data_IF_604202221145
#
_entry.id   IF_604202221145
#
_cell.length_a   1.000
_cell.length_b   1.000
_cell.length_c   1.000
_cell.angle_alpha   90.00
_cell.angle_beta   90.00
_cell.angle_gamma   90.00
#
_symmetry.space_group_name_H-M   'P 1'
#
loop_
_entity.id
_entity.type
_entity.pdbx_description
1 polymer ?
#
# COMPACT_ATOMS: atom_id res chain seq x y z
N UNK A 1 6.43 10.76 14.73
CA UNK A 1 6.39 11.82 13.63
C UNK A 1 6.32 11.10 12.36
N UNK A 2 4.85 11.33 11.71
CA UNK A 2 4.68 9.84 10.66
C UNK A 2 4.92 10.83 9.13
N UNK A 3 5.89 10.17 8.69
CA UNK A 3 6.24 11.63 7.56
C UNK A 3 5.56 10.66 6.25
N UNK A 4 4.52 10.65 5.67
CA UNK A 4 3.61 9.91 4.91
C UNK A 4 4.50 11.03 3.71
N UNK A 5 5.35 10.50 3.24
CA UNK A 5 5.18 11.10 1.67
C UNK A 5 5.49 9.69 0.84
N UNK A 6 4.77 9.84 -0.24
CA UNK A 6 5.35 8.60 -1.55
C UNK A 6 6.62 9.06 -2.41
N UNK A 7 7.44 9.16 -2.87
CA UNK A 7 8.76 8.62 -3.79
C UNK A 7 8.62 7.72 -4.55
N UNK A 8 8.32 8.49 -5.99
CA UNK A 8 8.58 7.22 -6.98
C UNK A 8 9.42 7.65 -8.23
N UNK A 9 10.13 7.25 -9.01
CA UNK A 9 10.47 7.68 -9.91
C UNK A 9 10.13 8.47 -11.08
N UNK A 10 8.97 7.58 -11.28
CA UNK A 10 7.91 7.99 -12.36
C UNK A 10 6.77 8.34 -12.12
N UNK A 11 5.95 9.38 -12.21
CA UNK A 11 4.32 9.75 -11.85
C UNK A 11 3.28 8.40 -12.47
N UNK A 12 3.72 7.47 -13.21
CA UNK A 12 3.11 6.48 -13.60
C UNK A 12 2.72 5.11 -12.35
N UNK A 13 3.90 5.03 -11.45
CA UNK A 13 3.83 4.58 -10.27
C UNK A 13 2.62 4.91 -8.97
N UNK A 14 2.41 6.29 -9.57
CA UNK A 14 1.04 6.74 -8.39
C UNK A 14 -0.11 6.27 -9.16
N UNK A 15 -0.46 5.84 -10.42
CA UNK A 15 -1.88 5.90 -10.87
C UNK A 15 -3.01 4.63 -9.75
N UNK A 16 -1.68 3.92 -9.05
CA UNK A 16 -2.34 3.53 -8.33
C UNK A 16 -3.06 3.66 -6.82
N UNK A 17 -2.09 4.75 -6.56
CA UNK A 17 -2.54 5.04 -5.04
C UNK A 17 -3.81 6.46 -5.60
N UNK A 18 -3.76 6.94 -6.98
CA UNK A 18 -4.49 8.06 -7.12
C UNK A 18 -6.02 6.99 -7.55
N UNK A 19 -5.84 6.20 -7.97
CA UNK A 19 -7.14 4.99 -7.78
C UNK A 19 -7.87 4.96 -6.55
N UNK A 20 -7.19 4.41 -5.68
CA UNK A 20 -7.20 3.79 -4.81
C UNK A 20 -8.16 4.63 -3.91
N UNK A 21 -7.46 6.62 -4.03
CA UNK A 21 -8.29 7.43 -3.21
C UNK A 21 -9.56 7.74 -4.16
N UNK A 22 -9.03 7.39 -5.01
CA UNK A 22 -10.80 7.89 -5.52
C UNK A 22 -11.74 6.79 -5.26
N UNK A 23 -11.42 5.90 -5.41
CA UNK A 23 -12.32 4.45 -4.86
C UNK A 23 -12.66 4.65 -3.17
N UNK A 24 -11.73 5.10 -2.25
CA UNK A 24 -11.90 5.32 -1.27
C UNK A 24 -13.19 6.51 -0.52
N UNK A 25 -12.68 7.86 -2.10
CA UNK A 25 -13.59 9.05 -1.54
C UNK A 25 -15.46 8.51 -2.42
N UNK A 26 -15.36 7.79 -3.18
CA UNK A 26 -16.58 7.71 -3.56
C UNK A 26 -17.18 6.09 -2.98
N UNK A 27 -16.49 5.75 -2.12
CA UNK A 27 -17.25 4.71 -1.30
C UNK A 27 -18.21 5.08 -0.60
N UNK A 28 -19.39 4.43 -1.21
CA UNK A 28 -20.94 4.42 -0.98
C UNK A 28 -21.11 3.63 -0.32
N UNK A 29 -22.72 3.95 0.62
CA UNK A 29 -23.41 2.35 1.02
C UNK A 29 -22.66 1.90 2.16
N UNK A 30 -21.92 2.93 3.17
CA UNK A 30 -20.78 2.27 4.61
C UNK A 30 -21.64 3.39 5.68
N UNK A 31 -21.98 2.86 6.57
CA UNK A 31 -22.73 4.15 7.38
C UNK A 31 -21.48 5.23 8.08
N UNK A 32 -20.38 5.00 8.16
CA UNK A 32 -19.34 5.82 8.43
C UNK A 32 -18.06 5.38 8.17
N UNK A 33 -16.74 5.82 7.81
CA UNK A 33 -15.33 5.25 7.68
C UNK A 33 -14.48 6.23 8.31
N UNK A 34 -13.70 5.04 8.77
CA UNK A 34 -11.91 5.42 9.64
C UNK A 34 -11.17 5.31 8.98
N UNK A 35 -10.28 6.02 8.41
CA UNK A 35 -9.02 5.93 7.78
C UNK A 35 -8.09 6.05 8.49
N UNK A 36 -6.85 5.09 8.48
CA UNK A 36 -5.45 5.14 8.83
C UNK A 36 -4.74 4.93 7.89
N UNK A 37 -3.91 5.69 7.91
CA UNK A 37 -2.59 5.91 7.05
C UNK A 37 -1.34 6.03 7.57
N UNK A 38 -0.17 5.57 7.07
CA UNK A 38 1.04 5.93 7.06
C UNK A 38 1.90 5.11 6.10
N UNK A 39 3.19 5.01 6.63
CA UNK A 39 4.64 4.57 5.79
C UNK A 39 5.06 3.62 6.53
N UNK A 40 5.71 2.28 5.47
CA UNK A 40 6.59 1.14 6.20
C UNK A 40 7.60 1.04 5.87
N UNK A 41 8.71 0.85 6.67
CA UNK A 41 10.34 0.63 6.06
C UNK A 41 10.71 1.74 5.47
N UNK A 42 12.31 1.25 5.02
CA UNK A 42 12.52 2.46 3.94
C UNK A 42 13.06 1.43 2.55
N UNK A 43 12.65 2.25 1.43
CA UNK A 43 13.35 2.28 0.34
C UNK A 43 14.76 1.78 0.08
N UNK A 44 14.53 0.47 -0.80
CA UNK A 44 15.97 0.36 -0.89
C UNK A 44 16.33 0.44 -2.65
N UNK A 45 17.29 0.49 -2.85
CA UNK A 45 18.03 0.81 -4.16
C UNK A 45 18.89 0.01 -4.39
N UNK A 46 19.30 -1.00 -5.37
CA UNK A 46 20.45 -1.22 -5.86
C UNK A 46 21.77 -0.30 -6.74
N UNK A 47 23.18 -0.36 -6.10
CA UNK A 47 23.87 0.42 -7.44
C UNK A 47 23.89 -0.49 -8.66
N UNK A 48 25.64 0.09 -8.96
CA UNK A 48 25.85 -0.60 -10.77
C UNK A 48 26.39 -1.64 -10.10
N UNK A 49 26.93 -2.11 -8.53
CA UNK A 49 27.90 -3.14 -8.01
C UNK A 49 26.78 -4.56 -7.66
N UNK A 50 25.43 -4.22 -7.68
CA UNK A 50 24.17 -5.05 -7.03
C UNK A 50 23.96 -4.58 -5.62
N UNK A 51 25.05 -3.82 -5.06
CA UNK A 51 24.60 -3.17 -3.60
C UNK A 51 23.36 -2.66 -2.90
N UNK A 52 22.88 -3.23 -2.17
CA UNK A 52 21.81 -2.43 -1.79
C UNK A 52 22.00 -1.69 -1.10
N UNK A 53 21.48 -0.54 -1.15
CA UNK A 53 21.58 0.74 -0.50
C UNK A 53 20.00 1.86 0.19
N UNK A 54 19.89 1.50 1.31
CA UNK A 54 18.72 2.04 1.86
C UNK A 54 18.65 4.03 1.40
N UNK A 55 17.70 4.84 1.09
CA UNK A 55 17.25 5.91 0.28
C UNK A 55 16.68 6.91 1.26
N UNK A 56 17.61 7.61 1.38
CA UNK A 56 17.22 9.03 2.54
C UNK A 56 17.06 10.50 1.59
N UNK A 57 16.27 11.40 1.33
CA UNK A 57 16.10 12.73 1.12
C UNK A 57 17.17 13.46 1.40
N UNK A 58 18.01 13.12 3.08
CA UNK A 58 19.07 14.59 3.56
C UNK A 58 19.93 13.22 3.96
N UNK A 59 21.53 14.09 3.60
CA UNK A 59 22.21 13.24 4.35
C UNK A 59 22.35 13.05 6.18
N UNK A 60 23.00 12.36 6.65
CA UNK A 60 22.74 11.40 8.06
C UNK A 60 21.72 10.86 8.45
N UNK A 61 20.93 9.81 6.97
CA UNK A 61 20.19 9.06 7.25
C UNK A 61 18.34 9.72 7.76
N UNK A 62 18.58 11.09 7.61
CA UNK A 62 17.16 11.72 7.95
C UNK A 62 15.88 11.68 6.67
N UNK A 63 15.19 11.76 7.00
CA UNK A 63 14.14 11.73 5.99
C UNK A 63 14.03 10.29 5.36
N UNK A 64 13.84 9.48 6.03
CA UNK A 64 13.74 7.95 5.08
C UNK A 64 13.00 8.16 3.75
N UNK A 65 12.78 7.39 2.89
CA UNK A 65 11.92 7.11 1.93
C UNK A 65 11.35 5.73 1.73
N UNK A 66 9.61 5.74 2.07
CA UNK A 66 9.42 4.90 2.59
C UNK A 66 9.41 3.77 1.64
N UNK A 67 9.56 2.39 2.20
CA UNK A 67 9.12 1.10 1.07
C UNK A 67 7.87 1.19 0.44
N UNK A 68 7.04 1.36 1.20
CA UNK A 68 5.30 1.01 0.88
C UNK A 68 4.53 2.41 1.21
N UNK A 69 3.83 3.08 1.61
CA UNK A 69 2.80 3.65 1.50
C UNK A 69 1.37 2.99 1.97
N UNK A 70 0.63 3.14 2.93
CA UNK A 70 -0.76 2.32 3.60
C UNK A 70 -1.30 2.79 3.90
N UNK A 71 -2.79 1.92 3.53
CA UNK A 71 -4.04 2.65 4.10
C UNK A 71 -4.82 1.96 4.57
N UNK A 72 -5.08 1.61 5.80
CA UNK A 72 -6.46 0.78 6.19
C UNK A 72 -7.49 1.42 6.27
N UNK A 73 -8.59 0.83 5.63
CA UNK A 73 -10.80 1.46 5.50
C UNK A 73 -10.96 0.55 6.20
N UNK A 74 -12.10 1.10 6.83
CA UNK A 74 -12.51 0.57 7.92
C UNK A 74 -14.13 1.14 8.02
N UNK A 75 -15.27 0.25 7.97
CA UNK A 75 -16.65 0.89 8.26
C UNK A 75 -17.36 -0.33 9.23
N UNK A 76 -17.44 0.09 11.13
CA UNK A 76 -17.64 -0.90 11.74
C UNK A 76 -16.86 -1.63 12.40
N UNK A 77 -17.26 -3.14 11.97
CA UNK A 77 -16.56 -4.38 12.60
C UNK A 77 -15.89 -4.67 11.27
N UNK A 78 -16.02 -4.22 10.16
CA UNK A 78 -15.31 -4.57 8.94
C UNK A 78 -14.20 -3.59 8.64
N UNK A 79 -12.72 -4.41 7.74
CA UNK A 79 -12.01 -3.41 7.32
C UNK A 79 -11.06 -3.94 6.25
N UNK A 80 -10.59 -3.52 5.71
CA UNK A 80 -9.12 -3.72 5.16
C UNK A 80 -8.03 -2.85 4.67
N UNK A 81 -7.07 -3.86 4.39
CA UNK A 81 -5.65 -2.83 4.41
C UNK A 81 -4.86 -2.97 2.93
N UNK A 82 -4.65 -1.47 2.46
CA UNK A 82 -4.23 -1.20 1.18
C UNK A 82 -2.71 -1.18 1.51
N UNK A 83 -1.67 -1.65 0.66
CA UNK A 83 -0.32 -1.34 1.19
C UNK A 83 0.22 -1.27 -0.69
N UNK A 84 0.78 0.12 -0.80
CA UNK A 84 1.46 0.78 -2.29
C UNK A 84 2.63 1.13 -2.23
N UNK A 85 3.46 0.20 -3.39
CA UNK A 85 4.79 0.28 -3.02
C UNK A 85 5.33 1.76 -3.97
N UNK A 86 6.46 2.18 -3.14
CA UNK A 86 6.82 3.16 -3.97
C UNK A 86 7.97 2.99 -5.20
N UNK A 87 8.73 1.98 -5.28
CA UNK A 87 9.00 1.24 -6.14
C UNK A 87 8.10 0.03 -6.89
N UNK A 88 8.15 -0.43 -7.81
CA UNK A 88 7.50 -1.14 -8.95
C UNK A 88 8.56 -2.17 -8.85
N UNK A 89 7.94 -3.69 -8.21
CA UNK A 89 8.96 -4.81 -8.95
C UNK A 89 8.84 -4.90 -10.10
N UNK A 90 10.12 -5.41 -10.92
CA UNK A 90 9.97 -5.85 -12.29
C UNK A 90 10.39 -7.29 -12.98
N UNK A 91 10.44 -8.10 -11.57
CA UNK A 91 10.06 -9.55 -12.07
C UNK A 91 9.25 -9.88 -11.12
N UNK A 92 8.77 -10.72 -11.96
CA UNK A 92 7.64 -12.20 -10.63
C UNK A 92 8.37 -12.54 -9.30
N UNK A 93 9.36 -13.08 -9.70
CA UNK A 93 10.06 -13.03 -7.83
C UNK A 93 10.36 -12.14 -7.09
N UNK A 94 10.25 -10.81 -8.28
CA UNK A 94 10.22 -10.01 -7.03
C UNK A 94 9.14 -9.47 -6.49
N UNK A 95 8.14 -9.83 -7.24
CA UNK A 95 6.53 -9.42 -6.52
C UNK A 95 6.31 -10.67 -5.54
N UNK A 96 6.53 -11.76 -5.52
CA UNK A 96 6.29 -12.77 -4.61
C UNK A 96 7.53 -12.67 -3.68
N UNK A 97 8.56 -12.01 -3.47
CA UNK A 97 8.98 -11.40 -2.63
C UNK A 97 8.46 -10.60 -1.51
N UNK A 98 7.67 -9.47 -2.23
CA UNK A 98 7.08 -8.28 -1.87
C UNK A 98 5.96 -8.51 -1.34
N UNK A 99 5.27 -9.55 -1.95
CA UNK A 99 3.91 -9.90 -1.13
C UNK A 99 4.03 -10.92 0.26
N UNK A 100 3.70 -9.91 1.09
CA UNK A 100 3.36 -10.48 2.41
C UNK A 100 2.24 -10.63 3.08
N UNK A 101 0.83 -10.52 2.18
CA UNK A 101 -0.29 -11.03 2.30
C UNK A 101 -0.57 -11.71 0.82
N UNK A 102 -1.53 -12.81 1.05
CA UNK A 102 -2.73 -13.04 -0.23
C UNK A 102 -3.30 -12.12 -0.64
N UNK A 103 -3.35 -11.51 -1.73
CA UNK A 103 -4.04 -9.62 -2.15
C UNK A 103 -5.31 -10.34 -2.72
N UNK A 104 -6.50 -9.43 -1.76
CA UNK A 104 -7.97 -9.67 -2.35
C UNK A 104 -8.49 -8.75 -3.01
N UNK A 105 -7.72 -8.20 -3.23
CA UNK A 105 -7.76 -6.97 -4.56
C UNK A 105 -9.36 -7.06 -5.31
N UNK A 106 -9.17 -8.84 -6.19
CA UNK A 106 -9.83 -9.04 -6.36
C UNK A 106 -11.63 -8.72 -5.74
N UNK A 107 -11.25 -9.63 -4.76
CA UNK A 107 -12.39 -9.55 -3.86
C UNK A 107 -13.28 -8.44 -3.58
N UNK A 108 -12.93 -7.21 -3.87
CA UNK A 108 -12.95 -6.30 -3.02
C UNK A 108 -13.82 -5.06 -4.07
N UNK A 109 -15.28 -5.10 -4.12
CA UNK A 109 -16.28 -4.77 -4.83
C UNK A 109 -16.55 -3.45 -5.56
N UNK A 110 -15.99 -2.52 -4.53
CA UNK A 110 -16.14 -1.05 -4.30
C UNK A 110 -14.63 -0.55 -5.04
N UNK A 111 -13.67 -1.25 -5.39
CA UNK A 111 -12.53 -0.40 -5.74
C UNK A 111 -12.73 -0.37 -7.35
N UNK A 112 -13.77 0.23 -7.36
CA UNK A 112 -14.00 0.94 -9.09
C UNK A 112 -12.68 1.07 -9.64
N UNK A 113 -12.04 2.12 -9.52
CA UNK A 113 -10.94 2.48 -10.21
C UNK A 113 -9.93 1.35 -10.52
N UNK A 114 -9.65 0.86 -9.19
CA UNK A 114 -8.58 -0.34 -9.12
C UNK A 114 -9.04 -1.49 -10.51
N UNK A 115 -10.11 -1.74 -10.51
CA UNK A 115 -10.61 -2.74 -11.29
C UNK A 115 -10.48 -2.37 -12.61
N UNK A 116 -10.53 -1.28 -12.85
CA UNK A 116 -10.78 -1.01 -14.34
C UNK A 116 -9.59 -1.09 -15.34
N UNK A 117 -9.61 -2.34 -16.17
CA UNK A 117 -8.46 -2.93 -16.97
C UNK A 117 -7.42 -3.23 -16.48
N UNK A 118 -8.23 -4.20 -14.82
CA UNK A 118 -7.19 -5.07 -14.28
C UNK A 118 -5.95 -4.11 -13.29
N UNK A 119 -6.24 -2.77 -13.59
CA UNK A 119 -5.10 -1.64 -12.94
C UNK A 119 -4.18 -2.05 -11.59
N UNK A 120 -5.24 -2.61 -10.62
CA UNK A 120 -4.80 -3.54 -9.38
C UNK A 120 -3.32 -4.42 -10.06
N UNK A 121 -3.16 -4.88 -10.90
CA UNK A 121 -2.13 -5.92 -11.52
C UNK A 121 -1.08 -5.76 -11.96
N UNK A 122 -1.53 -4.15 -12.70
CA UNK A 122 -0.26 -3.56 -13.03
C UNK A 122 0.73 -3.11 -12.18
N UNK A 123 1.79 -3.65 -12.22
CA UNK A 123 2.79 -3.42 -10.88
C UNK A 123 3.50 -2.05 -11.28
N UNK A 124 3.91 -1.56 -12.33
CA UNK A 124 4.09 -0.52 -13.26
C UNK A 124 3.27 0.85 -12.81
N UNK A 125 2.18 0.62 -12.78
CA UNK A 125 1.30 1.69 -12.02
C UNK A 125 1.26 1.98 -10.55
N UNK A 126 1.55 0.88 -10.11
CA UNK A 126 2.49 0.62 -8.51
C UNK A 126 1.42 -0.51 -7.78
N UNK A 127 2.44 -0.88 -7.36
CA UNK A 127 2.21 -2.11 -7.11
C UNK A 127 1.80 -2.28 -5.53
N UNK A 128 -0.08 -2.66 -5.89
CA UNK A 128 -0.76 -3.25 -4.40
C UNK A 128 -1.29 -4.40 -4.19
N UNK A 129 -0.73 -4.70 -2.80
CA UNK A 129 -1.74 -5.47 -1.82
C UNK A 129 -2.90 -5.46 -1.04
N UNK A 130 -3.99 -5.93 -1.38
CA UNK A 130 -5.42 -5.45 -0.79
C UNK A 130 -5.19 -6.63 0.55
N UNK A 131 -5.26 -6.37 1.55
CA UNK A 131 -5.16 -7.81 2.49
C UNK A 131 -5.90 -7.51 4.09
N UNK A 132 -6.32 -8.71 4.20
CA UNK A 132 -6.75 -8.75 5.27
C UNK A 132 -6.35 -7.96 6.78
N UNK A 133 -6.81 -7.02 7.14
CA UNK A 133 -6.09 -6.74 8.46
C UNK A 133 -5.02 -7.13 9.66
N UNK A 134 -5.54 -8.83 9.42
CA UNK A 134 -4.95 -9.57 10.68
C UNK A 134 -3.51 -9.82 10.00
N UNK A 135 -3.43 -10.03 8.27
CA UNK A 135 -2.43 -10.49 8.09
C UNK A 135 -1.19 -9.02 7.87
N UNK A 136 -1.63 -8.03 7.26
CA UNK A 136 -1.17 -6.70 7.28
C UNK A 136 -0.49 -6.36 8.82
N UNK A 137 -0.72 -6.44 9.71
CA UNK A 137 -0.65 -5.95 10.75
C UNK A 137 0.39 -6.96 11.44
N UNK A 138 0.76 -8.45 10.23
CA UNK A 138 1.91 -9.06 10.89
C UNK A 138 3.49 -8.35 10.46
N UNK A 139 3.33 -7.45 9.57
CA UNK A 139 4.39 -6.61 8.60
C UNK A 139 4.22 -5.67 8.91
N UNK A 140 3.18 -4.62 8.91
CA UNK A 140 3.33 -3.25 9.68
C UNK A 140 3.08 -3.34 10.73
N UNK A 141 3.84 -2.96 11.73
CA UNK A 141 3.88 -2.74 13.39
C UNK A 141 3.71 -1.76 13.83
N UNK A 142 3.96 -0.75 13.35
CA UNK A 142 3.64 0.78 13.33
C UNK A 142 2.34 1.52 12.75
N UNK A 143 1.53 0.37 12.44
CA UNK A 143 0.42 1.11 12.54
C UNK A 143 -0.80 1.17 13.75
N UNK A 144 -1.60 2.09 13.94
CA UNK A 144 -2.42 2.00 15.20
C UNK A 144 -2.66 0.90 15.86
N UNK A 145 -3.12 0.56 16.85
CA UNK A 145 -4.16 -0.81 17.19
C UNK A 145 -5.15 -0.70 16.83
N UNK A 146 -5.85 -0.96 15.96
CA UNK A 146 -7.45 -0.99 15.06
C UNK A 146 -8.24 -2.81 15.46
N UNK A 147 -9.24 -2.12 16.47
CA UNK A 147 -9.63 -4.07 16.87
C UNK A 147 -11.16 -3.43 16.95
N UNK A 148 -11.60 -4.84 17.26
CA UNK A 148 -13.04 -4.91 16.84
C UNK A 148 -13.33 -4.69 15.45
N UNK A 149 -12.39 -5.47 14.60
CA UNK A 149 -12.80 -5.82 13.29
C UNK A 149 -13.14 -7.38 13.29
N UNK A 150 -13.83 -7.84 12.39
CA UNK A 150 -14.69 -8.83 12.11
C UNK A 150 -14.57 -10.10 11.27
N UNK A 151 -14.68 -8.98 10.29
CA UNK A 151 -14.37 -9.67 8.51
C UNK A 151 -14.02 -8.11 7.83
N UNK A 152 -13.71 -8.84 6.47
CA UNK A 152 -13.29 -7.59 5.72
C UNK A 152 -14.06 -6.93 4.72
N UNK A 153 -13.88 -5.42 4.40
CA UNK A 153 -15.16 -4.49 3.72
C UNK A 153 -14.43 -4.67 2.41
N UNK A 154 -15.40 -5.37 2.10
CA UNK A 154 -15.85 -5.99 0.49
C UNK A 154 -16.51 -4.64 -0.21
#
# INVERSE_FOLDING_TARGET
MAWNYQIVKDREQLLNLDRLLHDIRTLDDVSEVEIYTGAHGVMTLQDKHNQSAEVYLVRENRFPVPKLHWTVVRSQDRAVAFAIYGKSPQTEQERERRSFCTSLCEQISWLKKLHENDAWQDARAGYVLCCELEDFRRTVKEMPPVVGVKAILV
#
